data_IF_356538246369
#
_entry.id   IF_356538246369
#
_cell.length_a   1.000
_cell.length_b   1.000
_cell.length_c   1.000
_cell.angle_alpha   90.00
_cell.angle_beta   90.00
_cell.angle_gamma   90.00
#
_symmetry.space_group_name_H-M   'P 1'
#
loop_
_entity.id
_entity.type
_entity.pdbx_description
1 polymer ?
#
# COMPACT_ATOMS: atom_id res chain seq x y z
N UNK A 1 -26.31 7.97 -36.71
CA UNK A 1 -25.78 7.58 -35.45
C UNK A 1 -24.12 7.34 -35.33
N UNK A 2 -24.08 8.35 -34.49
CA UNK A 2 -22.69 9.00 -34.02
C UNK A 2 -22.21 8.53 -32.73
N UNK A 3 -21.21 7.32 -32.76
CA UNK A 3 -21.26 6.89 -31.07
C UNK A 3 -20.16 8.12 -30.82
N UNK A 4 -19.91 8.95 -29.96
CA UNK A 4 -19.14 9.92 -29.07
C UNK A 4 -18.62 9.64 -27.81
N UNK A 5 -17.78 8.77 -27.92
CA UNK A 5 -17.12 8.15 -26.42
C UNK A 5 -16.28 9.48 -26.10
N UNK A 6 -17.18 10.16 -25.26
CA UNK A 6 -16.44 11.49 -24.47
C UNK A 6 -17.46 12.12 -23.25
N UNK A 7 -16.61 12.02 -22.40
CA UNK A 7 -16.63 12.99 -21.15
C UNK A 7 -18.28 13.03 -20.19
N UNK A 8 -17.92 11.90 -19.33
CA UNK A 8 -18.57 11.76 -18.19
C UNK A 8 -17.98 11.02 -16.94
N UNK A 9 -17.46 9.93 -16.91
CA UNK A 9 -16.63 9.17 -16.39
C UNK A 9 -14.93 9.42 -15.78
N UNK A 10 -14.68 10.77 -16.41
CA UNK A 10 -12.87 10.44 -16.24
C UNK A 10 -13.47 12.05 -15.54
N UNK A 11 -13.35 12.72 -14.22
CA UNK A 11 -13.19 13.69 -13.49
C UNK A 11 -11.84 13.83 -13.16
N UNK A 12 -11.41 15.31 -13.18
CA UNK A 12 -9.88 15.40 -13.24
C UNK A 12 -9.43 14.91 -11.61
N UNK A 13 -10.34 13.91 -10.92
CA UNK A 13 -9.59 13.53 -9.69
C UNK A 13 -9.85 12.31 -9.80
N UNK A 14 -10.39 11.48 -10.67
CA UNK A 14 -10.76 10.12 -10.41
C UNK A 14 -9.55 9.11 -9.88
N UNK A 15 -8.22 8.87 -10.63
CA UNK A 15 -7.63 8.37 -10.10
C UNK A 15 -6.94 8.45 -8.63
N UNK A 16 -6.67 10.25 -8.22
CA UNK A 16 -6.03 10.67 -7.26
C UNK A 16 -7.17 9.90 -6.32
N UNK A 17 -8.11 10.53 -6.42
CA UNK A 17 -9.44 9.42 -5.27
C UNK A 17 -9.29 8.07 -5.48
N UNK A 18 -9.09 7.36 -6.39
CA UNK A 18 -8.88 6.05 -6.38
C UNK A 18 -7.52 5.25 -5.41
N UNK A 19 -7.03 6.16 -5.67
CA UNK A 19 -5.51 5.93 -5.40
C UNK A 19 -5.39 5.71 -3.46
N UNK A 20 -5.94 7.88 -3.13
CA UNK A 20 -6.57 7.41 -1.67
C UNK A 20 -6.95 6.38 -1.02
N UNK A 21 -7.85 6.02 -1.70
CA UNK A 21 -9.49 5.14 -1.08
C UNK A 21 -8.14 3.69 -1.01
N UNK A 22 -7.18 3.33 -1.87
CA UNK A 22 -6.42 2.21 -2.05
C UNK A 22 -5.41 2.04 -1.32
N UNK A 23 -4.90 3.43 -0.74
CA UNK A 23 -3.62 3.43 0.19
C UNK A 23 -4.15 3.48 1.54
N UNK A 24 -5.36 3.59 2.06
CA UNK A 24 -5.57 3.62 3.81
C UNK A 24 -5.76 2.09 3.86
N UNK A 25 -6.48 1.18 3.34
CA UNK A 25 -6.25 0.18 3.71
C UNK A 25 -5.52 -0.85 3.56
N UNK A 26 -3.81 -0.09 2.58
CA UNK A 26 -2.78 -0.19 2.35
C UNK A 26 -2.06 0.16 3.29
N UNK A 27 -2.33 1.45 4.49
CA UNK A 27 -1.63 1.74 5.72
C UNK A 27 -2.34 1.22 6.34
N UNK A 28 -3.41 1.05 6.90
CA UNK A 28 -3.99 0.17 7.93
C UNK A 28 -3.12 -1.98 7.59
N UNK A 29 -2.97 -2.30 6.82
CA UNK A 29 -2.41 -3.60 6.75
C UNK A 29 -1.12 -3.21 7.14
N UNK A 30 -0.16 -2.36 6.72
CA UNK A 30 1.33 -2.50 7.03
C UNK A 30 1.22 -1.53 8.22
N UNK A 31 0.38 -0.84 8.82
CA UNK A 31 0.45 -0.90 10.42
C UNK A 31 0.14 -1.94 11.72
N UNK A 32 -1.01 -2.81 10.80
CA UNK A 32 -1.05 -4.45 11.34
C UNK A 32 -0.07 -5.15 11.64
N UNK A 33 0.48 -5.16 10.68
CA UNK A 33 1.82 -5.60 10.31
C UNK A 33 3.07 -5.60 11.38
N UNK A 34 3.27 -4.44 11.40
CA UNK A 34 4.04 -3.49 12.54
C UNK A 34 3.65 -4.57 14.03
N UNK A 35 1.93 -3.97 14.08
CA UNK A 35 1.39 -4.39 15.63
C UNK A 35 1.62 -6.11 15.76
N UNK A 36 1.46 -6.72 15.00
CA UNK A 36 1.27 -8.49 14.77
C UNK A 36 2.99 -8.36 14.91
N UNK A 37 3.58 -8.29 14.08
CA UNK A 37 5.68 -8.46 14.68
C UNK A 37 5.62 -7.95 15.73
N UNK A 38 5.45 -6.88 16.58
CA UNK A 38 5.74 -6.34 17.41
C UNK A 38 5.23 -7.24 19.29
N UNK A 39 3.69 -7.57 18.76
CA UNK A 39 3.41 -8.06 20.08
C UNK A 39 4.03 -9.65 19.80
N UNK A 40 3.66 -10.57 18.60
CA UNK A 40 4.61 -11.52 18.64
C UNK A 40 5.88 -11.80 18.59
N UNK A 41 6.72 -10.67 19.07
CA UNK A 41 8.16 -10.68 19.14
C UNK A 41 8.24 -10.42 20.64
N UNK A 42 7.66 -9.78 21.12
CA UNK A 42 7.46 -9.45 22.87
C UNK A 42 6.97 -10.38 23.58
N UNK A 43 5.60 -11.58 23.27
CA UNK A 43 4.98 -12.62 23.44
C UNK A 43 5.66 -14.03 23.29
N UNK A 44 6.79 -14.22 22.52
CA UNK A 44 7.26 -15.41 22.33
C UNK A 44 8.49 -14.96 21.68
N UNK A 45 9.81 -15.93 22.22
CA UNK A 45 10.96 -16.13 22.33
C UNK A 45 11.65 -16.29 20.89
N UNK A 46 11.20 -17.30 20.24
CA UNK A 46 11.68 -17.97 18.89
C UNK A 46 11.28 -17.20 17.53
N UNK A 47 10.36 -16.21 17.65
CA UNK A 47 9.43 -15.55 16.00
C UNK A 47 10.70 -14.82 15.50
N UNK A 48 11.65 -14.57 15.34
CA UNK A 48 12.86 -14.17 15.12
C UNK A 48 12.80 -13.87 13.34
N UNK A 49 11.83 -15.16 12.34
CA UNK A 49 12.11 -14.78 11.52
C UNK A 49 10.62 -14.45 10.83
N UNK A 50 9.85 -14.02 11.57
CA UNK A 50 8.19 -12.98 11.33
C UNK A 50 9.22 -12.06 10.00
N UNK A 51 9.94 -10.94 10.71
CA UNK A 51 10.73 -10.08 10.15
C UNK A 51 12.30 -10.05 10.70
N UNK A 52 12.81 -10.07 9.21
CA UNK A 52 13.87 -9.66 9.51
C UNK A 52 14.50 -8.71 9.39
N UNK A 53 13.61 -7.30 9.29
CA UNK A 53 14.23 -6.30 9.41
C UNK A 53 13.80 -5.36 10.76
N UNK A 54 12.59 -6.60 11.32
CA UNK A 54 12.59 -5.91 13.06
C UNK A 54 13.51 -4.99 13.53
N UNK A 55 14.96 -5.65 13.65
CA UNK A 55 15.92 -5.42 15.11
C UNK A 55 17.10 -3.76 13.88
N UNK A 56 16.33 -3.65 12.44
CA UNK A 56 17.19 -2.83 12.09
C UNK A 56 16.59 -1.28 12.72
N UNK A 57 17.21 -0.54 12.91
CA UNK A 57 17.06 0.96 13.70
C UNK A 57 16.27 1.46 12.50
N UNK A 58 16.04 1.11 11.37
CA UNK A 58 14.99 2.70 10.50
C UNK A 58 13.55 1.53 10.47
N UNK A 59 13.16 0.47 10.69
CA UNK A 59 12.36 -0.55 10.41
C UNK A 59 10.86 0.16 10.68
N UNK A 60 11.06 0.88 12.12
CA UNK A 60 9.64 1.06 12.38
C UNK A 60 9.35 2.46 11.50
N UNK A 61 10.62 3.14 11.27
CA UNK A 61 10.01 4.82 10.18
C UNK A 61 9.75 4.47 9.25
N UNK A 62 10.01 3.10 8.45
CA UNK A 62 9.78 2.79 7.23
C UNK A 62 8.62 2.20 6.96
N UNK A 63 8.00 1.64 7.68
CA UNK A 63 6.85 1.40 8.23
C UNK A 63 5.87 2.09 8.10
N UNK A 64 6.28 3.35 8.82
CA UNK A 64 5.13 4.31 9.21
C UNK A 64 4.85 5.02 8.03
N UNK A 65 6.26 5.52 7.30
CA UNK A 65 6.43 6.67 6.20
C UNK A 65 6.29 5.69 4.67
N UNK A 66 6.69 4.34 4.52
CA UNK A 66 6.44 3.90 3.28
C UNK A 66 5.64 4.65 2.35
N UNK A 67 4.05 3.93 2.91
CA UNK A 67 2.95 4.39 2.56
C UNK A 67 2.34 5.72 2.51
N UNK A 68 2.93 6.87 2.99
CA UNK A 68 2.81 8.07 2.65
C UNK A 68 3.99 8.47 1.85
N UNK A 69 5.35 7.82 1.47
CA UNK A 69 5.55 8.53 0.75
C UNK A 69 5.81 7.89 -0.94
N UNK A 70 4.79 6.80 -0.51
CA UNK A 70 4.24 5.77 -2.14
C UNK A 70 3.45 6.72 -2.38
N UNK A 71 2.81 7.36 -1.96
CA UNK A 71 1.56 8.08 -2.59
C UNK A 71 1.81 9.15 -2.72
N UNK A 72 2.83 9.44 -2.30
CA UNK A 72 3.60 11.14 -2.30
C UNK A 72 4.46 11.26 -3.33
N UNK A 73 4.65 9.87 -3.86
CA UNK A 73 5.43 9.70 -5.06
C UNK A 73 4.53 9.64 -6.56
N UNK A 74 3.49 8.34 -6.45
CA UNK A 74 2.42 8.77 -7.31
C UNK A 74 1.54 9.89 -7.56
N UNK A 75 1.11 10.32 -6.67
CA UNK A 75 0.66 11.72 -7.25
C UNK A 75 1.54 12.67 -7.24
N UNK A 76 3.07 12.91 -7.33
CA UNK A 76 3.57 13.63 -7.57
C UNK A 76 3.80 13.38 -9.46
N UNK A 77 4.28 11.98 -9.82
CA UNK A 77 4.13 11.37 -11.23
C UNK A 77 2.79 12.01 -11.69
N UNK A 78 1.62 11.78 -10.98
CA UNK A 78 0.23 12.55 -11.63
C UNK A 78 0.32 13.39 -12.03
N UNK A 79 0.29 14.19 -11.08
CA UNK A 79 0.63 15.69 -11.01
C UNK A 79 1.56 16.75 -11.68
N UNK A 80 2.91 16.02 -12.22
CA UNK A 80 4.28 16.50 -12.83
C UNK A 80 3.74 16.18 -14.59
N UNK A 81 2.85 15.36 -14.71
CA UNK A 81 2.85 15.10 -16.29
C UNK A 81 2.07 16.16 -16.58
N UNK A 82 2.22 16.62 -17.91
CA UNK A 82 1.61 17.76 -18.94
C UNK A 82 0.83 17.10 -19.34
N UNK A 83 1.19 15.65 -20.26
CA UNK A 83 0.19 15.06 -21.17
C UNK A 83 -0.87 14.32 -20.25
N UNK A 84 -2.50 14.56 -20.85
CA UNK A 84 -3.38 13.74 -20.44
C UNK A 84 -3.91 11.97 -20.48
N UNK A 85 -3.10 11.46 -21.72
CA UNK A 85 -2.21 10.42 -21.74
C UNK A 85 -1.83 10.12 -21.01
N UNK A 86 -0.40 10.46 -20.30
CA UNK A 86 0.20 9.82 -19.73
C UNK A 86 0.01 9.84 -17.99
N UNK A 87 -0.94 11.35 -18.07
CA UNK A 87 -1.99 10.91 -16.56
C UNK A 87 -2.34 9.72 -16.24
N UNK A 88 -3.66 9.50 -17.68
CA UNK A 88 -3.77 7.95 -17.74
C UNK A 88 -3.37 6.86 -17.66
N UNK A 89 -2.19 6.78 -17.90
CA UNK A 89 -1.05 5.77 -17.94
C UNK A 89 -0.59 5.41 -16.13
N UNK A 90 0.07 6.28 -15.89
CA UNK A 90 0.62 6.48 -14.52
C UNK A 90 -0.84 6.68 -13.69
N UNK A 91 -1.73 7.22 -13.51
CA UNK A 91 -2.60 6.82 -12.76
C UNK A 91 -3.31 5.27 -12.85
N UNK A 92 -3.38 4.57 -13.63
CA UNK A 92 -3.89 3.17 -14.25
C UNK A 92 -3.04 2.64 -13.63
N UNK A 93 -1.47 2.35 -13.93
CA UNK A 93 -0.48 1.39 -13.26
C UNK A 93 -0.31 2.07 -11.80
N UNK A 94 -0.37 3.10 -11.75
CA UNK A 94 0.10 3.54 -9.93
C UNK A 94 -0.90 2.72 -9.45
N UNK A 95 -2.46 2.89 -9.47
CA UNK A 95 -3.55 2.54 -8.88
C UNK A 95 -3.28 0.72 -8.97
N UNK A 96 -3.06 0.22 -9.81
CA UNK A 96 -2.59 -1.28 -10.14
C UNK A 96 -2.06 -1.92 -9.17
N UNK A 97 -0.63 -1.22 -9.08
CA UNK A 97 0.47 -1.04 -7.94
C UNK A 97 -0.10 -1.44 -6.76
N UNK A 98 -0.66 0.19 -6.36
CA UNK A 98 -1.49 -0.01 -5.01
C UNK A 98 -2.49 -0.85 -4.38
N UNK A 99 -3.53 -1.29 -5.48
CA UNK A 99 -4.10 -2.64 -5.36
C UNK A 99 -3.04 -3.99 -4.94
N UNK A 100 -2.09 -3.89 -5.49
CA UNK A 100 -1.26 -5.22 -5.74
C UNK A 100 -0.58 -5.30 -3.96
N UNK A 101 -0.07 -4.25 -3.89
CA UNK A 101 0.83 -4.09 -2.73
C UNK A 101 -0.46 -4.27 -1.38
N UNK A 102 -1.72 -3.52 -1.43
CA UNK A 102 -2.87 -3.53 -0.44
C UNK A 102 -3.05 -5.83 -0.49
N UNK A 103 -3.15 -5.99 -1.74
CA UNK A 103 -3.35 -7.95 -1.14
C UNK A 103 -2.01 -8.53 -0.88
N UNK A 104 -0.82 -7.79 -1.26
CA UNK A 104 0.13 -8.66 -1.19
C UNK A 104 0.58 -8.43 0.89
N UNK A 105 0.56 -7.04 0.89
CA UNK A 105 0.40 -7.16 2.23
C UNK A 105 -0.80 -7.65 3.30
N UNK A 106 -2.05 -7.97 2.53
CA UNK A 106 -2.99 -8.71 3.28
C UNK A 106 -2.54 -10.01 3.71
N UNK A 107 -1.75 -10.72 2.86
CA UNK A 107 -1.36 -12.12 2.80
C UNK A 107 -0.30 -11.91 3.74
N UNK A 108 0.84 -11.35 3.98
CA UNK A 108 1.49 -10.92 5.22
C UNK A 108 1.13 -10.74 6.15
N UNK A 109 0.01 -10.12 6.15
CA UNK A 109 -0.64 -10.05 7.51
C UNK A 109 -1.27 -11.31 8.22
N UNK A 110 -1.64 -11.99 7.16
CA UNK A 110 -2.34 -13.05 7.74
C UNK A 110 -1.50 -14.26 7.90
N UNK A 111 -0.29 -14.25 7.09
CA UNK A 111 0.93 -15.16 7.86
C UNK A 111 1.66 -14.80 9.06
N UNK A 112 1.79 -13.63 9.38
CA UNK A 112 2.01 -13.36 10.32
C UNK A 112 1.25 -13.52 11.74
N UNK A 113 -0.16 -13.34 11.37
CA UNK A 113 -1.16 -13.93 12.30
C UNK A 113 -0.94 -14.92 12.59
N UNK A 114 -1.10 -15.97 11.35
CA UNK A 114 -0.99 -17.35 11.71
C UNK A 114 0.38 -17.87 12.22
N UNK A 115 1.28 -17.84 12.34
CA UNK A 115 2.44 -18.37 12.88
C UNK A 115 2.49 -17.63 14.05
N UNK A 116 2.23 -16.42 14.42
CA UNK A 116 1.69 -15.94 16.15
C UNK A 116 1.07 -17.29 16.76
N UNK A 117 -0.44 -16.98 16.14
CA UNK A 117 -0.87 -18.03 16.77
C UNK A 117 -0.88 -19.62 16.92
N UNK A 118 0.14 -19.63 15.81
CA UNK A 118 0.89 -21.83 16.06
C UNK A 118 1.49 -21.76 17.17
N UNK A 119 2.51 -20.75 17.14
CA UNK A 119 3.66 -20.31 18.26
C UNK A 119 3.24 -20.45 19.56
N UNK A 120 2.19 -19.62 19.85
CA UNK A 120 1.19 -19.69 21.01
C UNK A 120 0.17 -20.92 21.29
#
# INVERSE_FOLDING_TARGET
>A
MHYTPGTSAWSWGYYPNRMFVFTIPYFILNLLDLIITRVALATTENLYELNPLYYHPYSLPLKIFAPILLLLFYLSLYYFNKSEQSKRIVGKYGLRCVIGLTIFYTIICINNLYQWVLVF
#
